data_IF_118169368252
#
_entry.id   IF_118169368252
#
_cell.length_a   1.000
_cell.length_b   1.000
_cell.length_c   1.000
_cell.angle_alpha   90.00
_cell.angle_beta   90.00
_cell.angle_gamma   90.00
#
_symmetry.space_group_name_H-M   'P 1'
#
loop_
_entity.id
_entity.type
_entity.pdbx_description
1 polymer ?
#
# COMPACT_ATOMS: atom_id res chain seq x y z
N UNK A 1 -54.50 45.04 -12.05
CA UNK A 1 -53.53 44.09 -13.82
C UNK A 1 -52.21 45.36 -12.93
N UNK A 2 -51.01 44.78 -13.53
CA UNK A 2 -49.79 45.04 -14.18
C UNK A 2 -48.68 45.68 -13.23
N UNK A 3 -47.73 44.73 -12.54
CA UNK A 3 -46.77 44.73 -12.44
C UNK A 3 -46.14 46.39 -13.01
N UNK A 4 -45.17 46.73 -12.38
CA UNK A 4 -43.87 47.06 -12.65
C UNK A 4 -42.99 48.18 -11.71
N UNK A 5 -41.78 47.31 -11.92
CA UNK A 5 -40.12 47.41 -11.21
C UNK A 5 -39.63 49.19 -11.49
N UNK A 6 -39.03 49.39 -10.99
CA UNK A 6 -37.79 50.57 -11.58
C UNK A 6 -37.23 50.52 -10.10
N UNK A 7 -35.91 50.46 -10.35
CA UNK A 7 -34.60 50.33 -9.42
C UNK A 7 -34.21 51.68 -9.67
N UNK A 8 -33.49 52.03 -8.22
CA UNK A 8 -33.04 53.60 -7.86
C UNK A 8 -31.49 53.35 -7.75
N UNK A 9 -30.56 53.47 -7.83
CA UNK A 9 -28.91 53.10 -7.70
C UNK A 9 -29.64 54.46 -6.70
N UNK A 10 -28.33 53.90 -5.57
CA UNK A 10 -27.63 55.01 -4.28
C UNK A 10 -26.15 54.30 -4.44
N UNK A 11 -25.34 54.96 -5.17
CA UNK A 11 -23.76 55.31 -4.74
C UNK A 11 -24.00 56.55 -3.77
N UNK A 12 -23.17 55.97 -2.64
CA UNK A 12 -22.14 57.33 -1.41
C UNK A 12 -21.39 56.84 -0.73
N UNK A 13 -20.11 56.76 -1.04
CA UNK A 13 -19.28 57.15 -0.20
C UNK A 13 -18.85 56.78 1.26
N UNK A 14 -17.78 55.76 1.66
CA UNK A 14 -16.83 55.83 2.80
C UNK A 14 -15.64 55.84 2.16
N UNK A 15 -14.57 56.86 2.24
CA UNK A 15 -13.03 57.07 2.63
C UNK A 15 -11.88 56.20 2.41
N UNK A 16 -10.76 56.23 1.97
CA UNK A 16 -9.81 55.56 2.10
C UNK A 16 -9.41 55.36 3.56
N UNK A 17 -8.96 53.90 4.12
CA UNK A 17 -7.78 54.17 4.89
C UNK A 17 -6.84 53.39 4.52
N UNK A 18 -5.49 54.09 4.04
CA UNK A 18 -4.01 53.32 3.21
C UNK A 18 -3.56 52.84 4.83
N UNK A 19 -4.23 50.99 4.93
CA UNK A 19 -3.29 50.57 5.59
C UNK A 19 -2.47 49.86 4.76
N UNK A 20 -1.13 50.44 5.36
CA UNK A 20 -0.01 49.77 4.93
C UNK A 20 0.12 48.48 5.40
N UNK A 21 -0.22 47.00 4.61
CA UNK A 21 0.33 46.19 4.92
C UNK A 21 1.41 45.54 4.67
N UNK A 22 2.30 45.68 6.35
CA UNK A 22 3.36 45.05 5.78
C UNK A 22 3.54 43.84 4.77
N UNK A 23 4.24 43.88 4.18
CA UNK A 23 4.45 41.98 2.98
C UNK A 23 5.05 41.63 4.06
N UNK A 24 5.10 41.00 5.29
CA UNK A 24 5.65 39.89 5.55
C UNK A 24 5.70 38.40 4.48
N UNK A 25 6.43 39.00 3.86
CA UNK A 25 7.03 37.37 2.95
C UNK A 25 6.76 36.51 3.79
N UNK A 26 5.98 35.45 3.91
CA UNK A 26 5.83 34.07 4.33
C UNK A 26 6.63 33.51 3.30
N UNK A 27 8.14 33.68 3.41
CA UNK A 27 8.28 32.50 2.62
C UNK A 27 8.15 31.07 2.82
N UNK A 28 7.10 30.53 2.49
CA UNK A 28 6.31 29.10 2.13
C UNK A 28 7.69 28.39 1.92
N UNK A 29 7.85 27.65 2.82
CA UNK A 29 8.81 26.90 3.18
C UNK A 29 8.45 25.30 2.32
N UNK A 30 9.08 25.20 1.29
CA UNK A 30 8.50 24.01 0.42
C UNK A 30 8.30 23.13 1.28
N UNK A 31 6.45 22.48 0.69
CA UNK A 31 5.74 21.52 0.80
C UNK A 31 7.19 20.36 1.40
N UNK A 32 6.97 19.61 2.24
CA UNK A 32 8.39 19.32 3.33
C UNK A 32 7.67 17.81 2.17
N UNK A 33 9.09 17.69 1.31
CA UNK A 33 9.23 16.09 0.91
C UNK A 33 8.44 15.27 1.80
N UNK A 34 7.36 14.70 0.92
CA UNK A 34 6.65 14.02 1.80
C UNK A 34 7.65 12.60 2.36
N UNK A 35 7.64 12.23 3.37
CA UNK A 35 8.67 11.38 3.75
C UNK A 35 8.08 10.06 3.51
N UNK A 36 8.70 9.66 3.02
CA UNK A 36 8.49 8.27 2.53
C UNK A 36 8.49 7.57 3.44
N UNK A 37 7.56 6.79 4.35
CA UNK A 37 7.09 6.35 5.21
C UNK A 37 8.56 5.22 5.49
N UNK A 38 9.18 4.95 6.45
CA UNK A 38 10.16 4.50 6.46
C UNK A 38 9.41 3.26 7.40
N UNK A 39 9.21 2.07 5.91
CA UNK A 39 8.04 0.90 6.82
C UNK A 39 9.33 -0.27 7.55
N UNK A 40 9.18 -0.46 8.44
CA UNK A 40 9.75 -0.79 10.07
C UNK A 40 9.30 -2.50 9.20
N UNK A 41 8.15 -2.69 8.17
CA UNK A 41 7.84 -3.62 8.37
C UNK A 41 8.49 -4.16 6.81
N UNK A 42 9.23 -5.41 6.75
CA UNK A 42 9.40 -5.69 5.26
C UNK A 42 8.21 -6.58 4.33
N UNK A 43 8.65 -6.20 2.83
CA UNK A 43 7.25 -6.67 2.20
C UNK A 43 8.18 -6.93 1.08
N UNK A 44 7.76 -8.32 0.76
CA UNK A 44 8.81 -9.50 -0.24
C UNK A 44 7.16 -9.27 -1.74
N UNK A 45 8.57 -9.05 -2.67
CA UNK A 45 7.57 -8.86 -4.06
C UNK A 45 8.13 -9.95 -5.06
N UNK A 46 6.90 -11.10 -5.39
CA UNK A 46 7.81 -12.11 -6.55
C UNK A 46 7.02 -10.96 -8.18
N UNK A 47 7.56 -11.53 -9.19
CA UNK A 47 7.37 -10.77 -10.40
C UNK A 47 5.94 -11.37 -11.17
N UNK A 48 5.07 -10.77 -11.39
CA UNK A 48 4.07 -10.84 -12.46
C UNK A 48 4.06 -10.12 -13.56
N UNK A 49 4.00 -11.00 -14.74
CA UNK A 49 4.27 -10.68 -16.03
C UNK A 49 2.63 -9.06 -15.90
N UNK A 50 3.11 -7.81 -16.27
CA UNK A 50 2.20 -6.85 -16.08
C UNK A 50 1.53 -6.83 -17.51
N UNK A 51 1.97 -7.77 -18.86
CA UNK A 51 1.25 -7.28 -19.96
C UNK A 51 0.20 -9.09 -20.46
N UNK A 52 0.77 -9.70 -19.67
CA UNK A 52 0.08 -10.99 -19.51
C UNK A 52 0.19 -11.60 -18.09
N UNK A 53 -0.78 -10.51 -17.27
CA UNK A 53 -1.08 -10.91 -15.68
C UNK A 53 -1.36 -12.34 -15.42
N UNK A 54 -0.77 -13.58 -15.37
CA UNK A 54 -0.99 -14.73 -14.78
C UNK A 54 -0.07 -15.30 -13.63
N UNK A 55 -0.79 -15.67 -12.58
CA UNK A 55 -0.54 -16.06 -11.65
C UNK A 55 -0.40 -17.80 -11.98
N UNK A 56 -0.07 -18.45 -10.96
CA UNK A 56 -0.35 -19.95 -10.75
C UNK A 56 -1.49 -19.91 -10.22
N UNK A 57 -2.38 -21.28 -11.12
CA UNK A 57 -3.58 -21.41 -10.25
C UNK A 57 -3.65 -22.76 -9.00
N UNK A 58 -2.58 -22.79 -8.79
CA UNK A 58 -2.28 -23.39 -7.39
C UNK A 58 -2.67 -23.30 -6.31
N UNK A 59 -3.12 -23.38 -5.17
CA UNK A 59 -3.76 -23.05 -3.95
C UNK A 59 -2.76 -22.45 -3.24
N UNK A 60 -2.67 -21.76 -2.65
CA UNK A 60 -1.89 -20.90 -1.21
C UNK A 60 -2.88 -20.21 0.11
N UNK A 61 -2.74 -21.00 0.89
CA UNK A 61 -3.74 -20.69 1.81
C UNK A 61 -3.11 -20.85 3.47
N UNK A 62 -3.65 -20.32 4.14
CA UNK A 62 -3.03 -20.13 5.55
C UNK A 62 -3.38 -18.73 6.39
N UNK A 63 -2.80 -18.56 7.68
CA UNK A 63 -3.05 -17.24 8.25
C UNK A 63 -2.19 -16.14 8.07
N UNK A 64 -2.91 -15.22 7.74
CA UNK A 64 -1.23 -14.15 8.06
C UNK A 64 -0.76 -13.65 9.08
N UNK A 65 0.60 -13.42 9.75
CA UNK A 65 0.63 -13.14 10.79
C UNK A 65 1.78 -12.21 10.27
N UNK A 66 1.89 -11.20 11.61
CA UNK A 66 2.85 -10.23 11.48
C UNK A 66 3.76 -10.16 12.90
N UNK A 67 4.95 -10.78 12.74
CA UNK A 67 5.75 -10.62 13.75
C UNK A 67 7.37 -10.13 13.67
N UNK A 68 7.57 -9.11 14.44
CA UNK A 68 8.67 -8.48 14.10
C UNK A 68 9.77 -7.68 13.18
N UNK A 69 8.58 -7.12 12.79
CA UNK A 69 8.89 -6.36 11.22
C UNK A 69 8.30 -7.40 10.31
N UNK A 70 8.20 -8.67 9.77
CA UNK A 70 7.68 -9.59 8.86
C UNK A 70 6.55 -9.89 8.81
N UNK A 71 5.93 -9.90 7.96
CA UNK A 71 4.50 -10.69 7.10
C UNK A 71 4.58 -12.10 6.94
N UNK A 72 3.72 -13.05 7.63
CA UNK A 72 3.84 -14.72 6.67
C UNK A 72 3.12 -15.28 6.71
N UNK A 73 2.77 -15.97 6.09
CA UNK A 73 1.29 -17.05 5.61
C UNK A 73 1.95 -18.35 6.62
N UNK A 74 1.04 -18.39 7.52
CA UNK A 74 1.33 -19.57 8.21
C UNK A 74 0.28 -21.06 8.02
N UNK A 75 1.03 -21.59 7.83
CA UNK A 75 0.33 -23.01 7.27
C UNK A 75 -0.58 -23.79 7.96
N UNK A 76 -1.69 -24.83 7.85
CA UNK A 76 -2.34 -25.30 8.62
C UNK A 76 -1.65 -26.21 10.03
N UNK A 77 -0.12 -26.54 9.16
CA UNK A 77 1.14 -27.34 9.39
C UNK A 77 1.65 -26.55 11.02
N UNK A 78 1.16 -25.03 10.86
CA UNK A 78 1.74 -24.24 11.92
C UNK A 78 2.91 -23.61 11.26
N UNK A 79 4.20 -24.42 9.95
CA UNK A 79 5.01 -23.41 9.65
C UNK A 79 4.72 -22.16 8.87
N UNK A 80 5.92 -21.31 9.71
CA UNK A 80 5.60 -19.60 8.97
C UNK A 80 6.56 -19.66 7.56
N UNK A 81 5.58 -19.27 6.31
CA UNK A 81 6.23 -18.88 5.10
C UNK A 81 6.54 -17.60 4.93
N UNK A 82 7.12 -16.78 4.53
CA UNK A 82 7.79 -15.87 3.84
C UNK A 82 6.41 -15.48 3.07
N UNK A 83 5.68 -14.59 3.19
CA UNK A 83 4.59 -13.99 2.26
C UNK A 83 5.59 -12.98 1.29
N UNK A 84 4.96 -13.55 0.33
CA UNK A 84 5.26 -12.67 -1.47
C UNK A 84 3.94 -12.17 -1.94
N UNK A 85 4.14 -10.96 -2.54
CA UNK A 85 3.17 -10.24 -2.98
C UNK A 85 3.42 -10.03 -4.29
N UNK A 86 2.33 -9.58 -5.28
CA UNK A 86 2.39 -9.56 -6.82
C UNK A 86 3.35 -8.30 -6.56
N UNK A 87 4.30 -8.12 -7.41
CA UNK A 87 5.19 -7.00 -7.82
C UNK A 87 4.36 -5.62 -8.64
N UNK A 88 3.25 -6.74 -9.82
CA UNK A 88 2.92 -6.19 -10.65
C UNK A 88 1.01 -6.64 -10.61
N UNK A 89 0.23 -5.99 -10.65
CA UNK A 89 0.40 -4.33 -11.30
C UNK A 89 0.53 -3.66 -10.20
N UNK A 90 1.49 -2.42 -10.31
CA UNK A 90 1.81 -1.47 -9.06
C UNK A 90 0.83 -1.02 -8.21
N UNK A 91 1.15 -0.92 -7.14
CA UNK A 91 0.21 -0.31 -6.69
C UNK A 91 -0.96 -1.17 -5.87
N UNK A 92 -0.68 -2.36 -6.02
CA UNK A 92 -1.98 -3.51 -5.94
C UNK A 92 -1.60 -3.94 -4.28
N UNK A 93 -0.30 -4.02 -4.12
CA UNK A 93 -0.03 -4.15 -2.32
C UNK A 93 0.06 -2.76 -1.84
N UNK A 94 -0.84 -2.64 -0.56
CA UNK A 94 -0.42 -1.46 0.50
C UNK A 94 -0.53 -2.18 1.97
N UNK A 95 0.11 -1.23 2.36
CA UNK A 95 0.75 -1.95 3.85
C UNK A 95 0.41 -0.20 4.93
N UNK A 96 -0.57 -0.26 5.83
CA UNK A 96 -0.22 0.23 6.58
C UNK A 96 0.12 -0.30 8.13
N UNK A 97 1.31 0.66 8.27
CA UNK A 97 1.88 -0.43 9.66
C UNK A 97 1.28 0.48 10.72
N UNK A 98 0.05 0.94 10.74
CA UNK A 98 -0.29 1.36 12.20
C UNK A 98 -1.54 0.62 12.61
N UNK A 99 -2.05 0.25 11.55
CA UNK A 99 -3.29 -0.86 11.87
C UNK A 99 -2.67 -2.12 11.65
N UNK A 100 -1.81 -2.19 11.17
CA UNK A 100 -0.83 -3.46 10.82
C UNK A 100 -1.89 -4.30 9.44
N UNK A 101 -2.30 -3.78 8.59
CA UNK A 101 -3.57 -4.39 7.30
C UNK A 101 -2.91 -4.43 6.25
N UNK A 102 -2.94 -4.74 5.57
CA UNK A 102 -2.53 -5.61 4.07
C UNK A 102 -3.57 -5.19 3.63
N UNK A 103 -3.69 -4.38 2.47
CA UNK A 103 -4.41 -4.06 1.00
C UNK A 103 -3.84 -4.97 0.13
N UNK A 104 -4.61 -6.03 -0.38
CA UNK A 104 -4.32 -7.11 -2.03
C UNK A 104 -5.32 -6.69 -3.01
N UNK A 105 -5.07 -5.79 -3.91
CA UNK A 105 -5.89 -5.85 -5.10
C UNK A 105 -7.35 -5.46 -4.44
N UNK A 106 -7.23 -4.04 -3.44
CA UNK A 106 -8.21 -3.46 -2.83
C UNK A 106 -8.54 -4.35 -1.48
N UNK A 107 -8.48 -6.03 -1.56
CA UNK A 107 -9.55 -6.38 -0.10
C UNK A 107 -8.11 -6.07 1.02
N UNK A 108 -9.00 -6.03 1.87
CA UNK A 108 -8.41 -5.80 3.41
C UNK A 108 -8.52 -6.92 4.11
N UNK A 109 -7.13 -7.01 4.25
CA UNK A 109 -6.77 -8.26 5.19
C UNK A 109 -5.72 -7.86 6.58
N UNK A 110 -6.29 -8.26 8.04
CA UNK A 110 -5.68 -7.86 8.74
C UNK A 110 -5.08 -9.69 9.13
N UNK A 111 -4.09 -9.34 10.31
CA UNK A 111 -3.37 -10.14 11.06
C UNK A 111 -4.33 -11.28 11.86
N UNK A 112 -4.17 -12.45 11.43
CA UNK A 112 -5.16 -13.57 12.12
C UNK A 112 -5.59 -13.75 11.16
N UNK A 113 -6.08 -13.31 9.77
CA UNK A 113 -7.08 -13.51 8.80
C UNK A 113 -6.59 -14.90 8.16
N UNK A 114 -7.60 -15.74 7.96
CA UNK A 114 -7.13 -16.85 6.61
C UNK A 114 -7.29 -16.34 5.29
N UNK A 115 -6.62 -17.00 4.95
CA UNK A 115 -6.99 -16.77 3.15
C UNK A 115 -6.67 -18.72 2.40
N UNK A 116 -7.26 -18.04 1.39
CA UNK A 116 -7.25 -19.17 0.02
C UNK A 116 -7.60 -18.96 -1.34
N UNK A 117 -6.16 -18.56 -1.49
CA UNK A 117 -6.30 -17.60 -2.81
C UNK A 117 -5.13 -18.88 -4.07
N UNK A 118 -5.48 -18.60 -5.29
CA UNK A 118 -4.44 -18.65 -6.30
C UNK A 118 -3.06 -18.08 -5.74
N UNK A 119 -1.96 -18.80 -6.72
CA UNK A 119 -0.73 -18.52 -5.95
C UNK A 119 0.18 -20.06 -6.16
N UNK A 120 1.65 -19.94 -5.68
CA UNK A 120 2.39 -21.12 -5.14
C UNK A 120 2.88 -20.63 -4.33
N UNK A 121 3.73 -22.18 -3.77
CA UNK A 121 4.78 -22.01 -3.24
C UNK A 121 6.22 -22.85 -3.67
N UNK A 122 7.45 -21.76 -3.09
CA UNK A 122 8.40 -22.06 -3.67
C UNK A 122 9.77 -21.76 -2.87
N UNK A 123 10.85 -22.75 -2.92
CA UNK A 123 11.79 -22.73 -1.50
C UNK A 123 12.75 -21.03 -2.13
N UNK A 124 12.93 -20.60 -0.81
CA UNK A 124 14.09 -19.79 -0.76
C UNK A 124 15.77 -20.58 -0.92
N UNK A 125 15.78 -19.75 -2.50
CA UNK A 125 17.78 -20.15 -2.50
C UNK A 125 18.21 -18.57 -1.94
N UNK A 126 19.15 -18.91 -1.08
CA UNK A 126 20.24 -17.94 -0.75
C UNK A 126 21.34 -17.81 -1.84
N UNK A 127 21.46 -16.31 -2.42
CA UNK A 127 23.10 -16.57 -2.83
C UNK A 127 22.67 -16.95 -4.48
N UNK A 128 21.01 -17.39 -5.04
CA UNK A 128 20.69 -17.54 -6.24
C UNK A 128 20.07 -16.15 -6.98
N UNK A 129 20.44 -16.07 -8.40
CA UNK A 129 20.00 -14.74 -8.36
C UNK A 129 18.94 -14.17 -8.04
N UNK A 130 17.90 -15.03 -8.20
CA UNK A 130 16.75 -14.45 -7.25
C UNK A 130 16.09 -14.21 -6.03
N UNK A 131 17.15 -15.37 -5.28
CA UNK A 131 17.25 -15.03 -3.78
C UNK A 131 17.97 -13.67 -3.46
N UNK A 132 19.39 -13.35 -3.92
CA UNK A 132 19.87 -12.06 -4.25
C UNK A 132 18.63 -10.77 -4.29
N UNK A 133 17.84 -10.74 -5.48
CA UNK A 133 17.00 -9.97 -5.23
C UNK A 133 15.82 -9.96 -4.56
N UNK A 134 15.52 -10.95 -3.85
CA UNK A 134 14.70 -10.81 -2.73
C UNK A 134 15.01 -9.93 -1.21
N UNK A 135 16.51 -10.50 -0.73
CA UNK A 135 17.69 -10.01 -0.07
C UNK A 135 17.94 -8.87 -0.04
N UNK A 136 17.08 -7.86 -1.27
CA UNK A 136 17.28 -6.47 -1.76
C UNK A 136 16.27 -5.35 -0.91
N UNK A 137 15.01 -6.56 -0.77
CA UNK A 137 13.79 -6.03 -0.48
C UNK A 137 13.57 -5.65 0.64
N UNK A 138 13.98 -6.04 1.67
CA UNK A 138 13.30 -5.64 3.39
C UNK A 138 14.80 -6.77 4.36
N UNK A 139 14.64 -6.84 5.50
CA UNK A 139 15.35 -7.74 6.11
C UNK A 139 15.33 -9.21 5.71
N UNK A 140 16.70 -9.69 5.69
CA UNK A 140 17.16 -10.97 5.31
C UNK A 140 16.38 -11.91 6.68
N UNK A 141 15.98 -11.71 7.78
CA UNK A 141 15.22 -12.48 9.01
C UNK A 141 14.24 -13.00 8.69
N UNK A 142 13.40 -12.13 7.59
CA UNK A 142 11.84 -12.86 7.34
C UNK A 142 12.20 -13.66 5.88
N UNK A 143 12.97 -14.12 5.31
CA UNK A 143 13.19 -14.98 4.52
C UNK A 143 12.98 -16.29 4.77
N UNK A 144 12.28 -16.73 5.07
CA UNK A 144 12.44 -18.28 5.39
C UNK A 144 12.14 -19.58 4.54
N UNK A 145 12.81 -20.19 5.11
CA UNK A 145 12.92 -21.36 3.66
C UNK A 145 12.01 -21.41 2.89
N UNK A 146 10.92 -21.56 2.83
CA UNK A 146 9.34 -21.18 2.45
C UNK A 146 8.78 -20.00 1.94
N UNK A 147 8.26 -20.07 0.42
CA UNK A 147 8.32 -18.55 0.13
C UNK A 147 6.70 -18.88 -0.52
N UNK A 148 5.55 -18.17 0.08
CA UNK A 148 4.35 -18.17 0.19
C UNK A 148 4.00 -16.98 -1.21
N UNK A 149 4.20 -17.41 -2.35
CA UNK A 149 3.73 -16.28 -3.23
C UNK A 149 2.10 -15.96 -3.25
N UNK A 150 1.19 -15.19 -2.80
CA UNK A 150 0.20 -14.78 -2.18
C UNK A 150 -0.69 -14.06 -4.14
N UNK A 151 -1.56 -15.06 -4.38
CA UNK A 151 -2.39 -15.04 -5.35
C UNK A 151 -3.44 -14.04 -4.70
N UNK A 152 -4.04 -12.84 -6.38
CA UNK A 152 -5.07 -12.05 -6.24
C UNK A 152 -6.61 -12.46 -6.19
N UNK A 153 -6.70 -13.75 -6.59
CA UNK A 153 -7.81 -14.52 -6.84
C UNK A 153 -8.40 -15.19 -5.87
N UNK A 154 -9.27 -15.03 -5.21
CA UNK A 154 -9.71 -15.79 -4.14
C UNK A 154 -10.31 -17.01 -4.48
N UNK A 155 -9.91 -18.07 -4.21
CA UNK A 155 -10.62 -19.85 -4.53
C UNK A 155 -11.89 -20.62 -3.36
N UNK A 156 -12.45 -19.38 -2.70
CA UNK A 156 -13.38 -19.60 -1.95
C UNK A 156 -14.93 -19.22 -2.71
N UNK A 157 -14.92 -19.37 -3.92
CA UNK A 157 -16.06 -19.01 -4.88
C UNK A 157 -16.53 -20.62 -5.25
#
# INVERSE_FOLDING_TARGET
MRKQFLILASLLVTSCTTTTVATRSEQIKPIQETMKPTWKTSIFYYYVNPVRPAQSAVVVEGRFAWKDGCIYLVGRDGIYNTAMFPLYPKDIVKWDESSKTLILDGRIYKMGDFILTNGQYSDYVPQSPIGIEYEKQGDKKCLNPTLAKIGTMDIEN
#
